data_IF_044868579987
#
_entry.id   IF_044868579987
#
_cell.length_a   1.000
_cell.length_b   1.000
_cell.length_c   1.000
_cell.angle_alpha   90.00
_cell.angle_beta   90.00
_cell.angle_gamma   90.00
#
_symmetry.space_group_name_H-M   'P 1'
#
loop_
_entity.id
_entity.type
_entity.pdbx_description
1 polymer ?
#
# COMPACT_ATOMS: atom_id res chain seq x y z
N UNK A 1 14.15 -41.03 12.49
CA UNK A 1 13.68 -39.95 11.44
C UNK A 1 13.75 -40.27 10.17
N UNK A 2 12.89 -41.05 9.42
CA UNK A 2 13.20 -41.42 7.80
C UNK A 2 13.61 -40.09 7.46
N UNK A 3 14.72 -40.59 5.86
CA UNK A 3 14.83 -39.68 5.00
C UNK A 3 14.26 -38.44 4.83
N UNK A 4 12.72 -39.17 3.98
CA UNK A 4 11.71 -37.77 4.31
C UNK A 4 11.29 -37.10 5.06
N UNK A 5 11.62 -37.33 6.37
CA UNK A 5 10.85 -36.22 7.00
C UNK A 5 12.00 -35.23 8.04
N UNK A 6 13.73 -35.61 7.38
CA UNK A 6 14.63 -34.81 7.33
C UNK A 6 14.46 -33.82 6.70
N UNK A 7 14.30 -34.24 5.08
CA UNK A 7 14.32 -33.58 4.14
C UNK A 7 13.12 -32.62 4.65
N UNK A 8 11.75 -33.00 4.74
CA UNK A 8 10.80 -31.75 5.46
C UNK A 8 11.34 -30.49 6.14
N UNK A 9 11.99 -31.51 7.66
CA UNK A 9 12.29 -30.49 8.26
C UNK A 9 13.20 -29.25 7.90
N UNK A 10 14.52 -30.02 7.38
CA UNK A 10 15.13 -29.04 6.55
C UNK A 10 14.90 -27.94 5.71
N UNK A 11 13.70 -28.51 4.59
CA UNK A 11 13.06 -27.47 4.05
C UNK A 11 12.38 -26.35 4.70
N UNK A 12 11.60 -26.70 5.84
CA UNK A 12 10.85 -25.79 6.69
C UNK A 12 11.76 -25.02 7.43
N UNK A 13 13.10 -25.35 7.99
CA UNK A 13 14.19 -24.53 8.66
C UNK A 13 14.54 -23.60 7.58
N UNK A 14 14.86 -24.17 6.15
CA UNK A 14 15.27 -22.99 5.47
C UNK A 14 14.90 -22.17 4.91
N UNK A 15 13.15 -22.50 4.61
CA UNK A 15 12.31 -21.45 4.40
C UNK A 15 12.10 -20.58 5.49
N UNK A 16 11.90 -20.93 6.37
CA UNK A 16 11.60 -20.08 8.18
C UNK A 16 12.93 -19.07 8.39
N UNK A 17 14.34 -19.69 7.95
CA UNK A 17 15.71 -18.47 8.10
C UNK A 17 15.61 -17.81 7.06
N UNK A 18 15.23 -18.34 5.82
CA UNK A 18 15.53 -17.24 4.35
C UNK A 18 13.95 -16.09 4.99
N UNK A 19 12.90 -16.61 5.13
CA UNK A 19 11.94 -15.27 5.72
C UNK A 19 12.54 -14.45 6.56
N UNK A 20 13.39 -14.86 7.43
CA UNK A 20 13.03 -13.69 8.64
C UNK A 20 14.59 -13.12 8.09
N UNK A 21 16.22 -13.56 7.59
CA UNK A 21 16.78 -13.03 6.55
C UNK A 21 16.00 -11.63 5.99
N UNK A 22 15.07 -11.94 5.16
CA UNK A 22 14.62 -11.25 4.11
C UNK A 22 13.70 -9.76 4.76
N UNK A 23 12.75 -10.37 6.16
CA UNK A 23 11.91 -9.90 6.86
C UNK A 23 12.16 -8.41 6.62
N UNK A 24 13.39 -7.58 7.13
CA UNK A 24 13.73 -6.35 6.97
C UNK A 24 13.78 -5.78 5.93
N UNK A 25 14.21 -6.00 5.15
CA UNK A 25 14.25 -5.92 3.59
C UNK A 25 12.73 -4.92 3.13
N UNK A 26 12.20 -6.51 3.16
CA UNK A 26 10.65 -6.74 2.90
C UNK A 26 9.82 -5.31 3.52
N UNK A 27 10.12 -5.49 4.85
CA UNK A 27 9.48 -4.37 5.83
C UNK A 27 9.73 -3.05 5.49
N UNK A 28 10.90 -2.31 5.31
CA UNK A 28 11.49 -1.35 4.66
C UNK A 28 10.72 -1.11 2.80
N UNK A 29 10.57 -1.93 2.33
CA UNK A 29 10.15 -1.84 0.90
C UNK A 29 8.67 -1.75 1.45
N UNK A 30 8.26 -2.25 1.61
CA UNK A 30 6.09 -2.43 2.20
C UNK A 30 6.21 -0.48 3.05
N UNK A 31 7.13 0.07 3.49
CA UNK A 31 6.89 0.91 4.53
C UNK A 31 7.22 2.60 3.37
N UNK A 32 8.19 1.99 2.31
CA UNK A 32 8.36 3.02 1.23
C UNK A 32 6.91 3.26 0.45
N UNK A 33 5.80 2.13 -0.22
CA UNK A 33 5.59 2.07 -0.89
C UNK A 33 4.24 2.52 -0.30
N UNK A 34 4.07 2.52 1.06
CA UNK A 34 2.78 3.29 1.90
C UNK A 34 3.05 4.58 2.06
N UNK A 35 4.10 5.05 2.46
CA UNK A 35 4.67 6.15 2.26
C UNK A 35 4.12 7.34 0.89
N UNK A 36 4.23 6.19 -0.28
CA UNK A 36 3.77 7.19 -1.74
C UNK A 36 2.23 6.82 -2.03
N UNK A 37 1.61 6.36 -1.05
CA UNK A 37 0.28 6.33 -1.27
C UNK A 37 -0.21 4.76 -2.31
N UNK A 38 1.19 3.80 -2.14
CA UNK A 38 0.58 3.21 -3.05
C UNK A 38 0.20 1.64 -2.58
N UNK A 39 -1.57 1.45 -1.83
CA UNK A 39 -1.82 0.42 -0.84
C UNK A 39 -1.41 -0.72 -1.08
N UNK A 40 -1.24 -1.85 0.31
CA UNK A 40 -0.32 -2.27 0.49
C UNK A 40 -1.14 -3.84 0.14
N UNK A 41 -0.27 -4.23 -1.09
CA UNK A 41 -0.72 -5.37 -1.52
C UNK A 41 0.64 -6.27 -1.22
N UNK A 42 0.87 -6.49 0.05
CA UNK A 42 2.00 -7.69 1.07
C UNK A 42 1.37 -8.73 1.15
N UNK A 43 2.18 -10.05 1.67
CA UNK A 43 1.74 -11.61 1.77
C UNK A 43 0.36 -10.76 2.84
N UNK A 44 0.32 -10.24 3.67
CA UNK A 44 -0.87 -9.66 4.79
C UNK A 44 -2.49 -9.40 4.00
N UNK A 45 -2.52 -9.02 2.68
CA UNK A 45 -3.74 -8.44 2.00
C UNK A 45 -4.63 -9.60 1.56
N UNK A 46 -3.58 -11.08 1.66
CA UNK A 46 -4.48 -12.37 1.33
C UNK A 46 -5.06 -12.45 2.28
N UNK A 47 -4.78 -12.46 3.83
CA UNK A 47 -5.18 -12.31 5.01
C UNK A 47 -6.08 -11.35 5.86
N UNK A 48 -6.00 -10.03 4.98
CA UNK A 48 -6.91 -8.84 5.58
C UNK A 48 -8.23 -9.48 6.00
N UNK A 49 -9.13 -10.77 4.66
CA UNK A 49 -10.75 -10.83 4.94
C UNK A 49 -10.07 -11.95 6.69
N UNK A 50 -9.49 -12.17 7.18
CA UNK A 50 -9.84 -12.37 8.18
C UNK A 50 -9.07 -11.55 9.77
N UNK A 51 -8.30 -10.65 9.32
CA UNK A 51 -8.42 -9.66 10.32
C UNK A 51 -8.49 -8.21 10.07
N UNK A 52 -9.24 -8.01 8.83
CA UNK A 52 -9.35 -6.88 8.44
C UNK A 52 -10.42 -7.12 7.62
N UNK A 53 -11.77 -7.12 7.72
CA UNK A 53 -12.93 -8.05 6.54
C UNK A 53 -13.39 -6.34 5.81
N UNK A 54 -13.13 -5.14 6.60
CA UNK A 54 -13.53 -4.28 4.85
C UNK A 54 -12.60 -3.23 4.79
N UNK A 55 -11.42 -4.42 4.60
CA UNK A 55 -10.60 -3.82 3.23
C UNK A 55 -11.34 -4.11 2.24
N UNK A 56 -11.62 -5.01 1.53
CA UNK A 56 -12.54 -5.38 0.10
C UNK A 56 -13.29 -4.00 0.25
N UNK A 57 -13.90 -3.97 0.71
CA UNK A 57 -14.88 -2.70 0.84
C UNK A 57 -14.34 -1.07 0.97
N UNK A 58 -13.03 -1.33 1.49
CA UNK A 58 -12.11 -0.18 1.36
C UNK A 58 -11.22 -0.13 -0.09
N UNK A 59 -11.14 -1.54 -0.67
CA UNK A 59 -10.10 -1.01 -1.80
C UNK A 59 -11.21 -1.34 -3.07
N UNK A 60 -11.97 -1.62 -2.90
CA UNK A 60 -13.88 -1.18 -4.10
C UNK A 60 -13.89 0.38 -4.36
N UNK A 61 -14.05 0.53 -2.75
CA UNK A 61 -14.52 1.96 -2.97
C UNK A 61 -12.75 2.81 -3.38
N UNK A 62 -11.51 2.54 -3.55
CA UNK A 62 -10.87 3.08 -3.86
C UNK A 62 -10.24 3.02 -5.53
N UNK A 63 -11.30 1.84 -5.81
CA UNK A 63 -11.37 1.56 -7.28
C UNK A 63 -12.13 2.71 -8.06
N UNK A 64 -13.73 2.71 -7.19
CA UNK A 64 -14.42 3.60 -7.55
C UNK A 64 -14.43 4.98 -7.92
N UNK A 65 -12.88 5.33 -6.38
CA UNK A 65 -12.47 6.84 -6.75
C UNK A 65 -12.54 7.53 -7.91
N UNK A 66 -13.41 8.11 -8.68
CA UNK A 66 -12.81 9.34 -10.11
C UNK A 66 -12.30 9.93 -9.49
N UNK A 67 -11.08 10.96 -10.34
CA UNK A 67 -10.39 11.71 -9.74
C UNK A 67 -11.25 12.73 -10.72
N UNK A 68 -11.30 13.81 -9.79
CA UNK A 68 -12.32 14.86 -10.39
C UNK A 68 -11.56 16.46 -10.66
N UNK A 69 -11.32 16.60 -12.10
CA UNK A 69 -10.34 17.60 -12.18
C UNK A 69 -11.16 18.90 -11.45
N UNK A 70 -10.54 19.73 -10.75
CA UNK A 70 -10.80 20.64 -9.84
C UNK A 70 -11.70 21.77 -11.28
N UNK A 71 -12.89 22.12 -10.86
CA UNK A 71 -13.52 23.11 -11.78
C UNK A 71 -12.63 24.35 -12.26
N UNK A 72 -12.70 24.21 -13.45
CA UNK A 72 -11.51 25.41 -14.19
C UNK A 72 -12.76 26.68 -13.68
N UNK A 73 -11.58 27.40 -13.16
CA UNK A 73 -11.97 28.58 -12.47
C UNK A 73 -12.64 30.04 -13.10
N UNK A 74 -13.74 30.76 -12.49
CA UNK A 74 -14.68 31.14 -13.16
C UNK A 74 -13.73 32.36 -13.76
N UNK A 75 -14.31 33.21 -14.56
CA UNK A 75 -13.57 34.50 -15.44
C UNK A 75 -13.83 35.61 -14.29
N UNK A 76 -12.57 35.61 -13.77
CA UNK A 76 -12.62 36.84 -12.86
C UNK A 76 -12.73 36.12 -11.25
N UNK A 77 -12.31 35.38 -11.10
CA UNK A 77 -12.08 34.23 -9.51
C UNK A 77 -10.83 34.85 -9.41
N UNK A 78 -10.63 35.30 -7.96
CA UNK A 78 -9.28 35.98 -7.38
C UNK A 78 -8.62 34.72 -7.02
N UNK A 79 -6.91 34.30 -7.05
CA UNK A 79 -6.65 33.37 -7.20
C UNK A 79 -5.83 32.72 -7.84
N UNK A 80 -6.23 33.31 -9.25
CA UNK A 80 -5.05 32.91 -10.39
C UNK A 80 -4.23 34.22 -11.23
N UNK A 81 -3.68 34.65 -10.71
CA UNK A 81 -2.70 35.95 -10.85
C UNK A 81 -1.73 35.54 -12.25
N UNK A 82 -1.70 35.44 -13.62
CA UNK A 82 -0.59 35.04 -13.96
C UNK A 82 0.05 33.63 -14.10
N UNK A 83 -0.98 32.31 -13.74
CA UNK A 83 -0.61 31.17 -13.98
C UNK A 83 -0.09 30.64 -12.83
N UNK A 84 -0.32 31.77 -11.62
CA UNK A 84 0.10 31.46 -10.21
C UNK A 84 -1.38 31.49 -8.91
N UNK A 85 -1.21 30.06 -8.16
CA UNK A 85 -2.20 30.31 -7.22
C UNK A 85 -1.85 30.72 -6.36
N UNK A 86 -2.56 31.90 -5.97
CA UNK A 86 -2.13 32.43 -4.32
C UNK A 86 -3.17 31.84 -3.32
N UNK A 87 -3.00 31.56 -2.10
CA UNK A 87 -3.42 31.32 -0.76
C UNK A 87 -3.51 32.77 0.03
N UNK A 88 -4.49 33.27 0.06
CA UNK A 88 -4.88 34.02 1.56
C UNK A 88 -5.06 33.47 2.30
N UNK A 89 -4.37 33.48 3.62
CA UNK A 89 -4.30 32.89 5.25
C UNK A 89 -4.45 33.81 6.21
N UNK A 90 -5.76 34.40 6.25
CA UNK A 90 -6.96 35.17 6.93
C UNK A 90 -6.81 34.33 8.64
#
# INVERSE_FOLDING_TARGET
MDASSVIAVAVIVVATASLLALAPLIHRDTRRRWEKGIGGGGLGSALDAVWRPSAEDAHAQWEAQVEMPAPAPSPGEKGLDSGRVVIDLH
#
